data_IF_328675825763
#
_entry.id   IF_328675825763
#
_cell.length_a   1.000
_cell.length_b   1.000
_cell.length_c   1.000
_cell.angle_alpha   90.00
_cell.angle_beta   90.00
_cell.angle_gamma   90.00
#
_symmetry.space_group_name_H-M   'P 1'
#
loop_
_entity.id
_entity.type
_entity.pdbx_description
1 polymer ?
#
# COMPACT_ATOMS: atom_id res chain seq x y z
N UNK A 1 -12.31 -14.29 -21.33
CA UNK A 1 -11.18 -13.42 -21.76
C UNK A 1 -11.44 -12.69 -22.11
N UNK A 2 -10.78 -11.51 -21.61
CA UNK A 2 -10.83 -10.05 -21.54
C UNK A 2 -10.08 -9.23 -22.94
N UNK A 3 -10.25 -8.64 -23.55
CA UNK A 3 -9.73 -7.97 -24.94
C UNK A 3 -9.85 -6.34 -24.40
N UNK A 4 -8.52 -6.30 -24.91
CA UNK A 4 -8.12 -4.96 -24.64
C UNK A 4 -7.85 -3.80 -26.50
N UNK A 5 -8.57 -4.04 -27.00
CA UNK A 5 -8.23 -3.97 -28.32
C UNK A 5 -9.56 -3.11 -29.11
N UNK A 6 -9.32 -1.38 -29.65
CA UNK A 6 -10.70 -0.85 -30.02
C UNK A 6 -9.79 0.55 -30.23
N UNK A 7 -10.71 1.09 -31.40
CA UNK A 7 -10.49 2.67 -31.55
C UNK A 7 -9.74 3.72 -30.02
N UNK A 8 -8.82 4.37 -30.25
CA UNK A 8 -8.90 4.93 -28.40
C UNK A 8 -9.81 5.93 -28.64
N UNK A 9 -10.02 6.14 -27.44
CA UNK A 9 -9.31 6.03 -26.24
C UNK A 9 -10.24 4.14 -26.12
N UNK A 10 -8.90 3.74 -25.60
CA UNK A 10 -9.40 1.65 -25.36
C UNK A 10 -10.79 1.57 -24.65
N UNK A 11 -11.25 0.63 -24.80
CA UNK A 11 -12.55 0.11 -24.05
C UNK A 11 -12.29 -1.19 -23.10
N UNK A 12 -12.75 -2.12 -22.11
CA UNK A 12 -12.61 -3.46 -21.77
C UNK A 12 -13.61 -4.54 -22.42
N UNK A 13 -13.72 -5.11 -23.25
CA UNK A 13 -14.61 -5.92 -23.11
C UNK A 13 -14.02 -7.70 -22.70
N UNK A 14 -15.47 -8.40 -22.60
CA UNK A 14 -15.33 -9.92 -22.49
C UNK A 14 -16.01 -10.65 -23.36
N UNK A 15 -15.31 -11.55 -23.15
CA UNK A 15 -15.73 -13.19 -23.68
C UNK A 15 -15.96 -14.19 -23.06
N UNK A 16 -17.12 -15.13 -23.13
CA UNK A 16 -17.16 -16.12 -22.45
C UNK A 16 -17.41 -17.37 -23.57
N UNK A 17 -16.69 -18.60 -22.67
CA UNK A 17 -16.99 -20.21 -23.52
C UNK A 17 -17.25 -21.18 -22.42
N UNK A 18 -17.18 -22.33 -23.20
CA UNK A 18 -17.23 -23.38 -22.12
C UNK A 18 -15.74 -24.35 -22.74
N UNK A 19 -15.06 -24.03 -23.51
CA UNK A 19 -13.77 -24.83 -23.60
C UNK A 19 -12.76 -23.75 -23.71
N UNK A 20 -11.34 -23.76 -22.96
CA UNK A 20 -10.33 -22.59 -23.23
C UNK A 20 -9.74 -22.40 -24.83
N UNK A 21 -10.40 -23.05 -25.58
CA UNK A 21 -9.91 -22.93 -27.23
C UNK A 21 -11.18 -22.09 -28.10
N UNK A 22 -12.56 -21.89 -26.75
CA UNK A 22 -13.71 -21.57 -27.50
C UNK A 22 -14.22 -22.52 -28.09
N UNK A 23 -15.75 -21.83 -28.75
CA UNK A 23 -15.79 -20.89 -29.67
C UNK A 23 -16.25 -19.89 -28.35
N UNK A 24 -16.07 -18.60 -28.55
CA UNK A 24 -16.38 -17.32 -27.69
C UNK A 24 -17.16 -17.00 -28.24
N UNK A 25 -18.51 -16.37 -27.36
CA UNK A 25 -19.14 -15.64 -27.29
C UNK A 25 -18.92 -14.07 -26.74
N UNK A 26 -19.20 -12.94 -27.37
CA UNK A 26 -19.02 -11.75 -26.52
C UNK A 26 -20.21 -11.41 -26.31
N UNK A 27 -19.82 -10.81 -25.15
CA UNK A 27 -20.44 -10.74 -23.33
C UNK A 27 -20.61 -9.18 -23.37
N UNK A 28 -20.09 -8.43 -24.42
CA UNK A 28 -20.18 -6.93 -23.68
C UNK A 28 -19.14 -6.35 -23.45
N UNK A 29 -19.38 -4.76 -23.07
CA UNK A 29 -18.44 -4.35 -22.37
C UNK A 29 -18.47 -4.36 -20.92
N UNK A 30 -17.26 -4.70 -20.11
CA UNK A 30 -16.66 -4.73 -18.78
C UNK A 30 -16.34 -3.19 -17.89
N UNK A 31 -16.26 -2.34 -19.08
CA UNK A 31 -15.20 -1.22 -18.37
C UNK A 31 -15.06 -0.24 -19.63
N UNK A 32 -16.17 1.04 -19.83
CA UNK A 32 -15.89 2.23 -21.39
C UNK A 32 -15.05 2.62 -21.08
N UNK A 33 -14.52 3.59 -22.48
CA UNK A 33 -13.70 4.08 -22.29
C UNK A 33 -13.80 5.23 -21.08
N UNK A 34 -12.18 5.27 -20.09
CA UNK A 34 -12.60 6.28 -19.15
C UNK A 34 -11.41 6.11 -18.58
N UNK A 35 -11.34 7.84 -17.70
CA UNK A 35 -10.06 7.75 -17.24
C UNK A 35 -9.16 8.85 -17.83
N UNK A 36 -8.28 9.37 -17.23
CA UNK A 36 -7.00 10.12 -18.15
C UNK A 36 -6.10 9.26 -18.95
N UNK A 37 -6.08 7.70 -19.10
CA UNK A 37 -5.27 7.17 -20.17
C UNK A 37 -6.02 6.84 -21.24
N UNK A 38 -5.61 7.11 -21.95
CA UNK A 38 -6.00 6.51 -23.38
C UNK A 38 -6.02 4.88 -23.72
N UNK A 39 -5.12 4.38 -23.13
CA UNK A 39 -5.35 2.49 -23.18
C UNK A 39 -5.84 2.50 -21.64
N UNK A 40 -6.20 0.76 -21.69
CA UNK A 40 -6.71 -0.08 -20.48
C UNK A 40 -6.25 -1.14 -20.38
N UNK A 41 -5.25 -1.75 -19.67
CA UNK A 41 -5.10 -3.04 -19.25
C UNK A 41 -5.17 -3.77 -18.04
N UNK A 42 -6.49 -5.02 -18.56
CA UNK A 42 -7.65 -5.36 -17.48
C UNK A 42 -6.68 -6.99 -16.82
N UNK A 43 -6.65 -7.23 -15.37
CA UNK A 43 -6.43 -8.50 -15.11
C UNK A 43 -7.34 -8.82 -14.16
N UNK A 44 -7.61 -9.88 -14.26
CA UNK A 44 -8.78 -10.64 -13.11
C UNK A 44 -8.07 -12.25 -12.29
N UNK A 45 -8.80 -12.15 -11.02
CA UNK A 45 -8.21 -13.05 -9.91
C UNK A 45 -9.43 -13.54 -9.08
N UNK A 46 -9.15 -14.35 -8.84
CA UNK A 46 -9.66 -14.64 -7.19
C UNK A 46 -8.74 -14.90 -6.12
N UNK A 47 -9.07 -14.17 -4.98
CA UNK A 47 -8.28 -13.92 -3.85
C UNK A 47 -9.55 -13.63 -2.31
N UNK A 48 -9.24 -14.55 -1.37
CA UNK A 48 -9.95 -14.84 -0.78
C UNK A 48 -11.40 -14.76 -0.45
N UNK A 49 -11.63 -15.64 -1.56
CA UNK A 49 -13.30 -15.59 -1.89
C UNK A 49 -14.19 -14.19 -2.48
N UNK A 50 -13.35 -13.76 -3.16
CA UNK A 50 -13.92 -12.87 -3.81
C UNK A 50 -13.20 -12.87 -5.44
N UNK A 51 -13.88 -12.14 -6.32
CA UNK A 51 -13.11 -11.66 -7.74
C UNK A 51 -12.47 -10.13 -7.62
N UNK A 52 -11.41 -9.89 -8.15
CA UNK A 52 -10.81 -8.73 -8.34
C UNK A 52 -10.75 -8.45 -9.58
N UNK A 53 -10.88 -7.70 -10.12
CA UNK A 53 -10.57 -6.30 -11.47
C UNK A 53 -9.80 -5.58 -11.30
N UNK A 54 -8.51 -5.78 -11.75
CA UNK A 54 -7.36 -4.79 -12.11
C UNK A 54 -7.05 -4.08 -13.13
N UNK A 55 -6.88 -2.77 -13.45
CA UNK A 55 -6.81 -2.21 -14.48
C UNK A 55 -5.93 -0.86 -13.91
N UNK A 56 -5.72 -0.07 -15.48
CA UNK A 56 -4.95 0.94 -14.94
C UNK A 56 -5.65 2.22 -15.20
N UNK A 57 -5.49 3.73 -14.51
CA UNK A 57 -6.00 4.72 -14.96
C UNK A 57 -4.96 5.91 -14.83
N UNK A 58 -4.58 7.20 -14.94
CA UNK A 58 -4.09 8.31 -15.24
C UNK A 58 -4.12 9.29 -13.60
N UNK A 59 -4.55 8.37 -12.61
CA UNK A 59 -5.36 9.07 -10.98
C UNK A 59 -4.65 9.92 -9.95
N UNK A 60 -3.29 9.30 -9.98
CA UNK A 60 -2.12 9.75 -9.46
C UNK A 60 -2.00 11.09 -9.56
N UNK A 61 -1.46 12.07 -8.70
CA UNK A 61 -0.50 13.16 -8.71
C UNK A 61 0.59 12.84 -10.52
N UNK A 62 0.47 14.14 -11.44
CA UNK A 62 1.29 13.54 -12.27
C UNK A 62 1.06 12.20 -13.58
N UNK A 63 -0.25 12.13 -13.68
CA UNK A 63 -0.86 10.72 -14.44
C UNK A 63 -0.80 11.50 -15.95
N UNK A 64 -0.79 10.60 -16.37
CA UNK A 64 -0.83 10.46 -18.50
C UNK A 64 -1.45 10.00 -18.80
N UNK A 65 -1.71 9.61 -20.37
CA UNK A 65 -1.49 8.64 -21.53
C UNK A 65 -0.60 7.76 -21.49
N UNK A 66 0.73 8.34 -20.76
CA UNK A 66 1.77 7.52 -20.55
C UNK A 66 2.11 6.30 -18.88
N UNK A 67 2.00 8.31 -18.29
CA UNK A 67 2.03 8.15 -17.14
C UNK A 67 1.02 7.10 -16.14
N UNK A 68 0.73 5.78 -16.00
CA UNK A 68 0.03 5.43 -15.43
C UNK A 68 -0.15 4.83 -13.72
N UNK A 69 -1.63 4.61 -13.42
CA UNK A 69 -1.89 3.91 -11.96
C UNK A 69 -2.45 2.95 -11.65
N UNK A 70 -1.97 1.97 -11.10
CA UNK A 70 -2.85 0.34 -11.14
C UNK A 70 -3.91 0.88 -10.40
N UNK A 71 -4.73 0.47 -10.48
CA UNK A 71 -6.15 0.28 -9.83
C UNK A 71 -6.81 -1.09 -9.26
N UNK A 72 -7.66 -1.39 -8.68
CA UNK A 72 -8.32 -2.68 -8.00
C UNK A 72 -10.03 -2.56 -7.66
N UNK A 73 -10.58 -3.16 -7.94
CA UNK A 73 -12.18 -3.13 -7.76
C UNK A 73 -12.34 -4.50 -7.58
N UNK A 74 -13.69 -4.88 -6.41
CA UNK A 74 -14.63 -6.06 -6.79
C UNK A 74 -14.95 -6.39 -8.07
N UNK A 75 -14.80 -7.52 -8.54
CA UNK A 75 -15.34 -7.29 -9.94
C UNK A 75 -16.83 -8.94 -9.41
N UNK A 76 -18.44 -8.15 -9.81
CA UNK A 76 -19.05 -8.98 -9.63
C UNK A 76 -20.03 -10.02 -10.43
N UNK A 77 -20.63 -11.10 -10.68
CA UNK A 77 -21.47 -11.58 -11.89
C UNK A 77 -22.96 -11.43 -11.34
N UNK A 78 -23.93 -11.12 -12.44
CA UNK A 78 -24.95 -11.50 -12.72
C UNK A 78 -25.36 -13.00 -12.43
N UNK A 79 -26.25 -13.38 -12.08
CA UNK A 79 -26.95 -15.10 -11.92
C UNK A 79 -27.02 -15.77 -12.91
N UNK A 80 -27.10 -14.93 -14.34
CA UNK A 80 -26.59 -15.96 -15.64
C UNK A 80 -25.10 -15.88 -15.85
N UNK A 81 -24.23 -15.72 -15.35
CA UNK A 81 -22.91 -15.59 -15.53
C UNK A 81 -22.38 -14.67 -16.54
N UNK A 82 -23.38 -13.10 -16.70
CA UNK A 82 -22.99 -12.08 -17.41
C UNK A 82 -22.13 -11.65 -16.27
N UNK A 83 -20.90 -10.64 -16.59
CA UNK A 83 -20.04 -9.18 -16.13
C UNK A 83 -20.94 -8.10 -15.96
N UNK A 84 -21.85 -7.19 -15.72
CA UNK A 84 -22.47 -5.81 -15.44
C UNK A 84 -21.09 -4.97 -15.46
N UNK A 85 -21.21 -3.93 -16.49
CA UNK A 85 -20.51 -3.20 -16.60
C UNK A 85 -19.94 -2.45 -15.71
N UNK A 86 -19.12 -1.72 -15.21
CA UNK A 86 -18.39 -1.46 -13.97
C UNK A 86 -17.12 -0.11 -14.18
N UNK A 87 -17.45 1.31 -13.62
CA UNK A 87 -16.83 2.15 -14.04
C UNK A 87 -15.88 1.90 -13.25
N UNK A 88 -14.80 3.13 -13.35
CA UNK A 88 -13.51 3.23 -12.48
C UNK A 88 -14.24 4.11 -11.15
N UNK A 89 -13.43 3.27 -10.17
CA UNK A 89 -13.86 4.10 -8.75
C UNK A 89 -12.51 4.46 -7.90
N UNK A 90 -12.75 4.19 -6.68
CA UNK A 90 -11.71 4.67 -5.43
C UNK A 90 -11.04 3.29 -5.11
N UNK A 91 -12.09 2.34 -5.56
CA UNK A 91 -11.63 0.69 -5.48
C UNK A 91 -11.69 -0.01 -3.84
N UNK A 92 -11.22 -0.54 -3.48
CA UNK A 92 -11.49 -1.53 -1.87
C UNK A 92 -11.13 -0.63 -0.59
N UNK A 93 -11.95 -0.04 -0.13
CA UNK A 93 -12.22 0.76 0.90
C UNK A 93 -11.83 0.25 2.22
N UNK A 94 -12.26 -0.81 2.24
CA UNK A 94 -12.58 -1.84 3.93
C UNK A 94 -11.31 -2.70 3.42
N UNK A 95 -10.73 -2.76 4.24
CA UNK A 95 -9.67 -4.04 4.24
C UNK A 95 -10.35 -4.87 4.63
N UNK A 96 -9.55 -6.27 3.97
CA UNK A 96 -10.47 -7.82 3.86
C UNK A 96 -9.80 -8.40 4.38
N UNK A 97 -8.39 -8.39 5.44
CA UNK A 97 -8.28 -8.92 6.69
C UNK A 97 -7.22 -7.88 7.55
N UNK A 98 -6.91 -8.59 8.25
CA UNK A 98 -5.99 -7.90 9.31
C UNK A 98 -4.55 -8.20 9.12
N UNK A 99 -3.76 -7.04 9.65
CA UNK A 99 -2.29 -7.74 9.42
C UNK A 99 -1.57 -7.50 11.40
N UNK A 100 -1.44 -8.90 11.51
CA UNK A 100 -0.35 -9.39 12.49
C UNK A 100 0.74 -8.65 12.91
N UNK A 101 0.68 -7.62 13.99
CA UNK A 101 1.80 -6.98 14.25
C UNK A 101 3.09 -7.98 14.71
N UNK A 102 2.87 -8.97 15.14
CA UNK A 102 3.73 -9.62 15.76
C UNK A 102 4.66 -10.38 14.91
N UNK A 103 4.53 -10.49 13.65
CA UNK A 103 5.85 -10.74 12.81
C UNK A 103 6.53 -9.33 11.91
N UNK A 104 7.90 -9.63 11.72
CA UNK A 104 8.50 -9.22 11.26
C UNK A 104 7.88 -8.40 9.67
N UNK A 105 7.24 -7.29 9.86
CA UNK A 105 6.77 -6.25 8.58
C UNK A 105 8.11 -5.80 7.90
N UNK A 106 7.92 -5.64 6.68
CA UNK A 106 8.47 -4.75 5.68
C UNK A 106 7.89 -3.53 5.75
N UNK A 107 8.94 -2.30 5.73
CA UNK A 107 8.50 -1.14 5.90
C UNK A 107 7.99 -0.71 4.92
N UNK A 108 8.16 -1.06 3.30
CA UNK A 108 7.57 -1.09 2.00
C UNK A 108 6.24 -1.35 2.13
N UNK A 109 5.60 -1.92 3.11
CA UNK A 109 4.48 -2.58 3.07
C UNK A 109 2.80 -1.55 3.84
N UNK A 110 2.87 -1.27 2.34
CA UNK A 110 2.17 0.22 2.86
C UNK A 110 0.92 0.03 2.43
N UNK A 111 -0.22 0.64 2.88
CA UNK A 111 -1.86 1.19 2.28
C UNK A 111 -1.84 2.71 2.48
N UNK A 112 -1.06 3.50 2.63
CA UNK A 112 -0.99 5.33 2.24
C UNK A 112 0.39 5.72 2.88
N UNK A 113 0.83 6.67 2.14
CA UNK A 113 2.32 7.28 2.24
C UNK A 113 2.35 8.96 1.69
N UNK A 114 2.99 9.60 2.36
CA UNK A 114 3.16 11.12 1.93
C UNK A 114 4.58 11.56 2.02
N UNK A 115 5.42 11.65 1.17
CA UNK A 115 6.20 11.94 1.16
C UNK A 115 7.61 11.07 1.10
N UNK A 116 7.31 9.77 0.58
CA UNK A 116 8.31 8.99 1.10
C UNK A 116 8.39 7.82 -0.42
N UNK A 117 9.66 7.34 -0.47
CA UNK A 117 9.69 6.64 -1.46
C UNK A 117 10.78 5.21 -1.00
N UNK A 118 10.13 4.33 -1.74
CA UNK A 118 10.70 3.11 -1.83
C UNK A 118 12.57 2.97 -2.56
N UNK A 119 13.57 2.10 -1.86
CA UNK A 119 14.67 2.56 -2.36
C UNK A 119 14.76 0.86 -2.07
N UNK A 120 16.18 0.08 -3.11
CA UNK A 120 16.81 -1.46 -2.76
C UNK A 120 18.52 -1.29 -2.83
N UNK A 121 18.46 -2.22 -1.66
CA UNK A 121 20.28 -2.75 -1.61
C UNK A 121 20.42 -4.07 -1.34
N UNK A 122 21.33 -4.61 -1.96
CA UNK A 122 21.64 -5.97 -1.26
C UNK A 122 22.03 -6.18 0.10
N UNK A 123 21.70 -5.30 1.13
CA UNK A 123 21.94 -5.84 2.38
C UNK A 123 20.58 -6.08 3.02
N UNK A 124 19.28 -5.42 2.85
CA UNK A 124 18.65 -5.56 3.61
C UNK A 124 16.82 -5.67 2.40
N UNK A 125 17.23 -5.15 1.14
CA UNK A 125 16.21 -5.53 -0.23
C UNK A 125 15.92 -4.18 -0.11
N UNK A 126 14.55 -4.08 -0.09
CA UNK A 126 13.41 -2.65 -0.62
C UNK A 126 13.46 -2.16 1.21
N UNK A 127 13.78 -0.89 1.28
CA UNK A 127 13.63 0.06 2.52
C UNK A 127 12.30 1.39 1.64
N UNK A 128 12.30 2.26 2.87
CA UNK A 128 11.80 3.78 2.82
C UNK A 128 12.40 4.45 3.03
N UNK A 129 12.60 5.77 2.51
CA UNK A 129 13.60 6.71 2.89
C UNK A 129 12.25 8.04 2.90
N UNK A 130 12.54 8.46 4.25
CA UNK A 130 11.42 10.06 4.34
C UNK A 130 11.89 11.18 3.75
N UNK A 131 11.42 11.67 2.63
CA UNK A 131 12.03 12.69 1.83
C UNK A 131 11.79 13.97 2.75
N UNK A 132 10.78 14.40 3.83
CA UNK A 132 10.59 15.82 4.00
C UNK A 132 10.38 15.48 5.50
N UNK A 133 10.92 16.70 6.28
CA UNK A 133 9.94 16.41 8.08
C UNK A 133 8.58 16.50 7.58
N UNK A 134 7.55 15.40 8.49
CA UNK A 134 6.38 15.22 8.10
C UNK A 134 6.01 14.19 7.14
N UNK A 135 6.60 13.38 6.94
CA UNK A 135 6.89 12.78 5.98
C UNK A 135 5.96 11.17 6.62
N UNK A 136 5.32 10.37 5.86
CA UNK A 136 4.56 9.26 6.58
C UNK A 136 4.51 7.89 5.71
N UNK A 137 4.80 6.70 6.64
CA UNK A 137 3.72 5.48 6.08
C UNK A 137 2.66 5.12 7.02
N UNK A 138 1.58 4.30 6.46
CA UNK A 138 0.63 4.32 7.03
C UNK A 138 -0.09 2.95 6.21
N UNK A 139 -0.41 1.80 7.40
CA UNK A 139 -0.60 0.50 7.25
C UNK A 139 -1.78 0.53 8.37
N UNK A 140 -3.08 -0.27 7.33
CA UNK A 140 -4.69 -0.32 7.94
C UNK A 140 -4.41 -1.70 8.53
N UNK A 141 -5.76 -1.59 9.29
CA UNK A 141 -6.68 -3.13 9.90
C UNK A 141 -5.29 -3.77 10.45
N UNK A 142 -4.20 -3.50 11.49
CA UNK A 142 -3.51 -4.06 12.43
C UNK A 142 -3.68 -4.70 13.64
N UNK A 143 -3.76 -5.68 14.13
CA UNK A 143 -4.63 -6.43 15.15
C UNK A 143 -3.78 -6.80 16.30
N UNK A 144 -3.67 -6.19 17.48
CA UNK A 144 -3.18 -6.50 18.60
C UNK A 144 -3.50 -7.50 19.27
N UNK A 145 -4.83 -8.01 19.05
CA UNK A 145 -5.29 -8.58 19.98
C UNK A 145 -5.90 -7.72 21.54
N UNK A 146 -6.46 -8.55 22.27
CA UNK A 146 -6.83 -8.41 23.76
C UNK A 146 -5.34 -8.38 24.56
N UNK A 147 -4.30 -9.49 24.55
CA UNK A 147 -3.25 -9.08 25.37
C UNK A 147 -2.69 -7.72 25.00
N UNK A 148 -2.42 -6.95 23.44
CA UNK A 148 -1.70 -6.03 23.21
C UNK A 148 -0.20 -6.22 23.25
N UNK A 149 0.41 -5.51 22.62
CA UNK A 149 1.76 -5.40 22.40
C UNK A 149 2.02 -4.15 23.83
N UNK A 150 2.97 -4.57 24.18
CA UNK A 150 4.21 -3.45 25.20
C UNK A 150 5.08 -3.08 24.37
N UNK A 151 5.88 -3.71 23.76
CA UNK A 151 7.18 -3.13 23.09
C UNK A 151 7.52 -2.82 20.95
N UNK A 152 8.12 -1.77 20.55
CA UNK A 152 8.30 -2.07 19.20
C UNK A 152 9.36 -1.78 18.75
N UNK A 153 10.01 -2.76 17.81
CA UNK A 153 11.30 -3.16 17.30
C UNK A 153 11.06 -2.71 15.44
N UNK A 154 12.12 -1.78 15.16
CA UNK A 154 12.63 -1.23 14.24
C UNK A 154 13.72 -1.61 13.64
N UNK A 155 13.76 -1.31 12.53
CA UNK A 155 15.30 -1.71 11.94
C UNK A 155 15.19 -0.09 10.98
N UNK A 156 16.24 0.88 11.54
CA UNK A 156 16.58 2.59 11.05
C UNK A 156 17.61 2.87 11.08
N UNK A 157 17.72 3.84 9.83
CA UNK A 157 19.06 4.65 10.07
C UNK A 157 18.99 6.40 9.64
N UNK A 158 19.71 7.30 9.64
CA UNK A 158 19.90 8.31 9.38
C UNK A 158 21.07 8.79 8.96
N UNK A 159 21.24 9.53 7.96
CA UNK A 159 23.00 10.82 7.89
C UNK A 159 22.69 12.08 8.85
N UNK A 160 21.77 12.04 9.75
CA UNK A 160 21.42 13.39 10.01
C UNK A 160 21.91 13.19 11.97
N UNK A 161 22.57 14.21 11.95
CA UNK A 161 23.07 14.89 13.67
C UNK A 161 21.93 15.02 14.35
N UNK A 162 20.83 16.04 13.97
CA UNK A 162 19.52 16.99 14.08
C UNK A 162 18.10 16.19 15.00
N UNK A 163 18.58 15.09 15.55
CA UNK A 163 17.66 14.47 16.81
C UNK A 163 16.40 14.29 15.88
N UNK A 164 16.03 13.26 14.74
CA UNK A 164 15.68 12.56 14.22
C UNK A 164 14.81 12.00 14.64
N UNK A 165 13.29 11.56 14.76
CA UNK A 165 12.31 10.85 15.53
C UNK A 165 11.49 10.26 14.54
N UNK A 166 10.82 9.20 15.05
CA UNK A 166 10.18 8.52 13.85
C UNK A 166 8.88 8.09 15.23
N UNK A 167 7.48 8.93 14.70
CA UNK A 167 6.21 8.74 15.91
C UNK A 167 5.62 7.24 15.76
N UNK A 168 4.68 6.86 15.87
CA UNK A 168 4.52 5.47 15.85
C UNK A 168 2.63 6.38 16.75
N UNK A 169 1.52 6.35 15.68
CA UNK A 169 0.07 7.28 15.45
C UNK A 169 -0.86 6.61 15.43
N UNK A 170 -2.17 6.39 15.91
CA UNK A 170 -2.85 5.77 15.98
C UNK A 170 -3.96 6.32 14.80
N UNK A 171 -4.60 6.04 13.64
CA UNK A 171 -5.80 6.73 12.81
C UNK A 171 -5.69 7.14 11.51
N UNK A 172 -4.82 8.34 12.14
CA UNK A 172 -4.47 9.64 11.20
C UNK A 172 -2.44 9.89 11.80
N UNK A 173 -2.25 10.57 10.57
CA UNK A 173 -1.09 11.16 10.83
C UNK A 173 -0.84 12.55 11.92
N UNK A 174 -2.36 12.56 12.28
CA UNK A 174 -2.14 13.59 13.29
C UNK A 174 -3.13 13.16 14.96
N UNK A 175 -2.63 11.98 14.98
CA UNK A 175 -3.35 10.83 15.72
C UNK A 175 -2.55 11.01 16.99
N UNK A 176 -3.10 10.05 17.92
CA UNK A 176 -2.26 10.02 19.35
C UNK A 176 -1.11 8.93 19.15
N UNK A 177 -0.07 9.96 19.72
CA UNK A 177 1.19 9.18 19.91
C UNK A 177 1.09 7.59 21.20
N UNK A 178 1.62 6.81 20.10
CA UNK A 178 1.50 5.36 21.36
C UNK A 178 3.18 4.89 21.54
N UNK A 179 4.04 5.57 20.76
CA UNK A 179 5.64 5.01 20.73
C UNK A 179 6.35 6.01 20.01
N UNK A 180 7.59 6.08 20.27
CA UNK A 180 8.48 7.49 19.62
C UNK A 180 9.91 6.93 19.87
N UNK A 181 10.32 7.05 18.53
CA UNK A 181 11.62 5.92 18.34
C UNK A 181 12.43 7.33 17.60
N UNK A 182 14.01 7.19 18.99
CA UNK A 182 14.68 8.24 18.23
C UNK A 182 15.50 7.31 17.33
N UNK A 183 15.93 8.03 16.41
CA UNK A 183 16.98 7.67 14.84
C UNK A 183 18.23 7.47 15.10
N UNK A 184 18.97 6.61 15.41
CA UNK A 184 20.39 6.61 15.51
C UNK A 184 21.19 6.76 14.03
N UNK A 185 21.86 7.82 14.51
CA UNK A 185 23.11 8.20 13.00
C UNK A 185 23.83 7.01 12.34
N UNK A 186 23.39 6.41 11.58
CA UNK A 186 24.16 5.10 10.71
C UNK A 186 25.10 5.83 9.64
N UNK A 187 24.63 6.85 9.46
CA UNK A 187 25.30 7.80 8.37
C UNK A 187 25.68 7.38 6.91
N UNK A 188 24.84 6.21 6.21
CA UNK A 188 23.95 5.69 5.20
C UNK A 188 22.98 5.18 5.16
N UNK A 189 22.53 4.99 4.23
CA UNK A 189 21.46 3.81 3.61
C UNK A 189 21.56 2.51 3.71
N UNK A 190 22.59 1.71 3.81
CA UNK A 190 23.67 0.93 3.46
C UNK A 190 23.94 0.68 4.97
N UNK A 191 23.63 0.98 5.98
CA UNK A 191 23.80 0.85 7.50
C UNK A 191 22.87 1.32 8.26
N UNK A 192 22.53 0.36 9.27
CA UNK A 192 21.17 -0.07 10.01
C UNK A 192 21.90 -0.10 11.43
N UNK A 193 20.44 0.59 12.19
CA UNK A 193 20.67 -0.13 13.59
C UNK A 193 19.22 -0.36 13.86
N UNK A 194 19.21 -1.68 14.66
CA UNK A 194 18.25 -2.02 15.58
C UNK A 194 17.86 -1.25 16.51
N UNK A 195 16.76 -0.88 16.73
CA UNK A 195 15.90 -0.13 18.01
C UNK A 195 14.72 -0.59 18.63
N UNK A 196 14.52 -0.29 19.89
CA UNK A 196 13.41 -1.09 20.61
C UNK A 196 13.41 -0.20 21.74
N UNK A 197 11.86 -0.01 21.88
CA UNK A 197 11.33 0.68 22.33
C UNK A 197 9.89 -0.14 23.20
N UNK A 198 10.12 0.70 24.86
CA UNK A 198 9.09 0.30 25.46
C UNK A 198 7.84 1.11 25.25
N UNK A 199 6.54 0.34 24.93
CA UNK A 199 5.13 1.44 24.63
C UNK A 199 4.60 1.85 25.93
N UNK A 200 4.38 3.17 26.53
CA UNK A 200 3.72 3.63 27.90
C UNK A 200 2.60 2.27 28.29
N UNK A 201 1.74 2.03 27.07
CA UNK A 201 0.65 1.67 27.23
C UNK A 201 0.61 0.16 26.20
N UNK A 202 -0.06 -0.61 27.15
CA UNK A 202 -0.48 -1.86 25.90
C UNK A 202 -1.04 -1.42 24.80
N UNK A 203 -0.68 -1.67 24.05
CA UNK A 203 -1.65 -1.42 22.40
C UNK A 203 -2.50 -2.78 22.69
N UNK A 204 -4.17 -2.61 22.20
CA UNK A 204 -5.02 -3.71 22.22
C UNK A 204 -5.62 -3.19 21.18
N UNK A 205 -6.44 -4.28 20.66
CA UNK A 205 -7.55 -4.48 19.61
C UNK A 205 -6.96 -4.04 18.05
N UNK A 206 -8.18 -3.09 17.23
CA UNK A 206 -7.61 -3.12 15.84
C UNK A 206 -7.68 -1.87 15.33
N UNK A 207 -6.36 -0.95 15.40
CA UNK A 207 -5.55 -0.12 14.58
C UNK A 207 -5.12 0.30 13.56
N UNK A 208 -5.34 1.31 12.77
CA UNK A 208 -4.60 2.18 11.47
C UNK A 208 -3.32 2.59 11.94
N UNK A 209 -2.05 2.06 11.20
CA UNK A 209 -0.66 3.11 12.28
C UNK A 209 -0.09 3.88 10.95
N UNK A 210 0.24 4.83 11.80
CA UNK A 210 0.80 6.02 10.80
C UNK A 210 2.25 5.70 11.79
N UNK A 211 3.44 5.47 10.43
CA UNK A 211 4.95 5.87 11.06
C UNK A 211 5.49 7.41 10.43
N UNK A 212 5.43 8.48 11.55
CA UNK A 212 5.85 9.80 11.05
C UNK A 212 7.09 10.08 11.13
N UNK A 213 7.51 10.81 10.09
CA UNK A 213 8.81 10.73 10.14
C UNK A 213 9.09 12.55 10.40
N UNK A 214 9.96 12.80 11.56
CA UNK A 214 10.04 13.94 11.89
C UNK A 214 12.15 14.28 11.76
N UNK A 215 12.44 15.32 11.40
CA UNK A 215 13.74 15.89 11.33
C UNK A 215 13.68 17.50 11.02
N UNK A 216 14.97 18.09 11.23
CA UNK A 216 15.22 19.25 10.98
C UNK A 216 16.09 19.40 9.66
N UNK A 217 16.22 17.94 8.93
CA UNK A 217 17.19 18.50 7.91
C UNK A 217 16.03 18.75 6.67
N UNK A 218 16.72 19.58 5.55
CA UNK A 218 15.74 19.86 4.48
C UNK A 218 15.13 18.39 3.93
N UNK A 219 16.06 17.57 3.42
CA UNK A 219 15.48 16.16 2.77
C UNK A 219 16.06 15.24 3.43
N UNK A 220 15.64 13.59 2.77
CA UNK A 220 16.42 12.84 3.18
C UNK A 220 16.27 11.98 5.21
N UNK A 221 15.54 12.64 5.91
CA UNK A 221 15.09 12.32 7.12
C UNK A 221 15.81 11.23 7.75
N UNK A 222 15.33 10.07 7.29
CA UNK A 222 15.86 9.03 7.49
C UNK A 222 15.25 7.51 6.45
N UNK A 223 15.81 6.68 6.54
CA UNK A 223 15.70 5.52 6.68
C UNK A 223 15.22 4.38 7.04
N UNK A 224 14.05 3.60 6.59
CA UNK A 224 12.73 3.00 7.50
C UNK A 224 12.89 1.41 6.89
N UNK A 225 13.10 0.23 7.48
CA UNK A 225 13.31 -1.06 6.26
C UNK A 225 12.48 -2.03 6.87
N UNK A 226 12.57 -2.68 8.23
CA UNK A 226 11.14 -3.31 8.86
C UNK A 226 10.86 -3.16 10.62
N UNK A 227 9.83 -3.47 10.85
CA UNK A 227 9.30 -2.99 12.20
C UNK A 227 8.64 -4.38 12.65
N UNK A 228 7.97 -4.54 14.23
CA UNK A 228 7.76 -5.37 14.79
C UNK A 228 7.18 -5.28 16.33
N UNK A 229 6.07 -5.26 16.52
CA UNK A 229 5.29 -5.19 18.10
C UNK A 229 6.20 -6.43 18.90
N UNK A 230 6.17 -6.17 20.17
CA UNK A 230 6.21 -7.46 21.09
C UNK A 230 4.85 -7.30 22.60
N UNK A 231 4.73 -8.46 22.94
CA UNK A 231 4.00 -8.82 23.89
C UNK A 231 4.26 -7.99 25.06
#
# INVERSE_FOLDING_TARGET
>A
MFWPGGPLPEFIGYSTSKSVKGPWKYGGIVMPAEGGSFTNHPGVIDFRGKTYFFYHNAGLPGGTGFTRSVCVQELTFNTDGTIPQVSMNEGIKKAIATLNPYELTQAETIAWSKEVKSYQNNKVGVFVKAKKSGAFTAVKNVDFGHEGAASFFARVGTTHNSGVEMQIRLGSENGQVVGSVKIPLTGGDDRWAAVDISLEKKLKGIHDLYFVFLGKAPEDIMFFDCWKFEK
#
